data_IF_168994470618
#
_entry.id   IF_168994470618
#
_cell.length_a   1.000
_cell.length_b   1.000
_cell.length_c   1.000
_cell.angle_alpha   90.00
_cell.angle_beta   90.00
_cell.angle_gamma   90.00
#
_symmetry.space_group_name_H-M   'P 1'
#
loop_
_entity.id
_entity.type
_entity.pdbx_description
1 polymer ?
#
# COMPACT_ATOMS: atom_id res chain seq x y z
N UNK A 1 -8.59 14.34 17.84
CA UNK A 1 -9.28 12.96 17.37
C UNK A 1 -7.70 12.37 17.89
N UNK A 2 -7.79 11.24 17.65
CA UNK A 2 -6.57 10.39 18.55
C UNK A 2 -5.74 9.75 16.89
N UNK A 3 -6.37 9.81 15.75
CA UNK A 3 -5.31 9.34 14.92
C UNK A 3 -4.63 10.58 14.03
N UNK A 4 -5.20 11.61 14.13
CA UNK A 4 -4.59 12.92 13.87
C UNK A 4 -3.40 13.15 15.07
N UNK A 5 -3.17 12.81 16.61
CA UNK A 5 -1.84 12.85 17.55
C UNK A 5 -1.11 11.90 16.97
N UNK A 6 -1.50 10.57 16.50
CA UNK A 6 -0.67 9.41 16.74
C UNK A 6 -0.04 9.67 15.45
N UNK A 7 -0.33 10.61 14.28
CA UNK A 7 0.52 10.74 12.56
C UNK A 7 1.20 12.01 12.82
N UNK A 8 0.89 12.87 14.33
CA UNK A 8 1.63 13.79 14.17
C UNK A 8 2.94 13.44 15.57
N UNK A 9 2.73 12.47 16.29
CA UNK A 9 3.53 12.05 16.98
C UNK A 9 4.50 11.07 15.70
N UNK A 10 4.16 10.85 14.80
CA UNK A 10 4.77 9.52 13.91
C UNK A 10 4.82 8.52 14.37
N UNK A 11 4.12 7.92 15.34
CA UNK A 11 3.33 6.75 15.71
C UNK A 11 3.15 6.05 14.19
N UNK A 12 2.18 6.67 13.15
CA UNK A 12 1.70 6.20 12.45
C UNK A 12 1.69 6.94 11.26
N UNK A 13 1.70 6.84 9.90
CA UNK A 13 1.63 7.13 9.05
C UNK A 13 0.08 7.25 8.45
N UNK A 14 -0.94 7.93 8.20
CA UNK A 14 -2.61 8.33 7.69
C UNK A 14 -1.88 8.17 6.30
N UNK A 15 -3.30 7.31 5.78
CA UNK A 15 -3.29 7.46 4.59
C UNK A 15 -4.79 7.44 4.09
N UNK A 16 -5.01 8.76 3.09
CA UNK A 16 -6.31 8.79 2.69
C UNK A 16 -6.82 8.10 1.56
N UNK A 17 -8.25 8.33 1.41
CA UNK A 17 -8.97 7.77 0.45
C UNK A 17 -9.01 8.94 -0.85
N UNK A 18 -8.66 9.26 -2.01
CA UNK A 18 -9.01 9.52 -3.07
C UNK A 18 -9.74 9.69 -4.16
N UNK A 19 -10.73 10.21 -3.54
CA UNK A 19 -12.40 10.44 -4.52
C UNK A 19 -12.02 10.25 -6.15
N UNK A 20 -11.13 10.83 -6.36
CA UNK A 20 -11.14 11.47 -7.56
C UNK A 20 -9.55 11.42 -8.07
N UNK A 21 -8.94 10.56 -8.55
CA UNK A 21 -7.44 10.56 -9.06
C UNK A 21 -7.43 11.41 -9.76
N UNK A 22 -6.38 12.79 -9.02
CA UNK A 22 -5.68 13.91 -10.14
C UNK A 22 -4.82 14.32 -9.49
N UNK A 23 -3.67 14.67 -10.35
CA UNK A 23 -2.45 15.21 -9.65
C UNK A 23 -2.49 15.61 -8.16
N UNK A 24 -3.46 16.66 -7.65
CA UNK A 24 -3.67 17.30 -6.84
C UNK A 24 -4.65 16.25 -6.23
N UNK A 25 -4.34 14.82 -5.41
CA UNK A 25 -5.04 14.07 -4.68
C UNK A 25 -5.43 14.54 -3.30
N UNK A 26 -4.56 15.83 -2.95
CA UNK A 26 -4.90 16.35 -1.58
C UNK A 26 -6.13 16.68 -2.06
N UNK A 27 -6.55 17.36 -2.87
CA UNK A 27 -7.92 17.93 -3.02
C UNK A 27 -9.38 16.86 -3.36
N UNK A 28 -9.09 16.04 -3.13
CA UNK A 28 -9.89 15.09 -3.57
C UNK A 28 -9.82 13.95 -2.31
N UNK A 29 -9.08 14.00 -1.01
CA UNK A 29 -8.77 13.55 0.24
C UNK A 29 -10.34 13.49 0.83
N UNK A 30 -10.68 12.18 0.90
CA UNK A 30 -11.79 11.67 1.64
C UNK A 30 -11.15 11.45 3.22
N UNK A 31 -11.24 12.42 4.35
CA UNK A 31 -10.37 12.02 5.75
C UNK A 31 -11.47 11.33 6.48
N UNK A 32 -12.53 11.13 6.06
CA UNK A 32 -13.54 10.54 7.26
C UNK A 32 -13.07 8.91 6.20
N UNK A 33 -12.34 8.30 5.56
CA UNK A 33 -12.01 7.06 4.64
C UNK A 33 -10.46 7.49 4.78
N UNK A 34 -10.14 6.41 5.88
CA UNK A 34 -8.85 6.50 5.95
C UNK A 34 -8.17 5.04 6.62
N UNK A 35 -6.87 4.80 5.79
CA UNK A 35 -5.83 3.38 6.26
C UNK A 35 -5.19 4.18 7.16
N UNK A 36 -4.49 2.99 8.14
CA UNK A 36 -3.71 3.78 9.34
C UNK A 36 -1.96 2.70 9.42
N UNK A 37 -1.08 2.77 8.72
CA UNK A 37 0.05 1.75 8.90
C UNK A 37 0.73 2.66 10.14
N UNK A 38 1.68 1.46 10.51
CA UNK A 38 2.85 2.10 11.72
C UNK A 38 3.90 2.68 10.91
N UNK A 39 4.40 3.75 11.40
CA UNK A 39 5.22 4.29 11.08
C UNK A 39 6.92 3.19 10.89
N UNK A 40 6.45 2.29 11.85
CA UNK A 40 7.96 1.25 11.94
C UNK A 40 6.74 -0.40 12.44
N UNK A 41 7.61 -0.83 10.78
CA UNK A 41 7.09 -2.14 9.92
C UNK A 41 7.55 -3.19 11.81
N UNK A 42 8.78 -2.70 12.14
CA UNK A 42 9.49 -3.81 13.23
C UNK A 42 8.31 -3.70 14.56
N UNK A 43 8.15 -2.43 14.76
CA UNK A 43 6.52 -2.32 15.92
C UNK A 43 5.63 -2.60 15.60
N UNK A 44 5.13 -2.61 13.96
CA UNK A 44 3.53 -3.31 13.64
C UNK A 44 4.04 -5.46 14.05
N UNK A 45 4.90 -5.95 13.72
CA UNK A 45 5.39 -7.45 14.16
C UNK A 45 5.24 -7.50 15.60
N UNK A 46 5.87 -6.54 15.99
CA UNK A 46 6.35 -6.85 17.90
C UNK A 46 4.78 -6.82 18.34
N UNK A 47 3.77 -5.92 18.17
CA UNK A 47 3.13 -5.80 18.46
C UNK A 47 2.07 -7.12 18.19
N UNK A 48 1.69 -7.90 17.07
CA UNK A 48 1.22 -8.62 16.16
C UNK A 48 1.40 -10.00 16.95
N UNK A 49 2.37 -9.83 17.55
CA UNK A 49 3.32 -11.52 18.02
C UNK A 49 3.14 -11.50 19.74
N UNK A 50 2.91 -10.14 20.70
CA UNK A 50 3.27 -9.72 21.50
C UNK A 50 2.65 -10.81 22.72
N UNK A 51 1.19 -11.23 22.33
CA UNK A 51 0.56 -12.16 22.93
C UNK A 51 1.12 -13.74 23.12
N UNK A 52 1.41 -13.81 21.97
CA UNK A 52 2.14 -15.45 21.39
C UNK A 52 3.64 -15.68 22.14
N UNK A 53 3.62 -15.40 23.28
CA UNK A 53 5.38 -15.28 24.01
C UNK A 53 6.08 -16.00 23.34
N UNK A 54 6.80 -15.07 21.91
CA UNK A 54 7.41 -15.56 21.75
C UNK A 54 8.86 -14.96 22.16
N UNK A 55 10.10 -15.49 22.01
CA UNK A 55 11.46 -14.71 22.34
C UNK A 55 11.45 -14.01 21.40
N UNK A 56 12.56 -12.59 21.65
CA UNK A 56 13.20 -12.55 20.18
C UNK A 56 13.35 -12.99 19.16
N UNK A 57 14.22 -14.01 19.25
CA UNK A 57 15.24 -14.89 18.86
C UNK A 57 14.36 -15.86 18.01
N UNK A 58 12.95 -16.14 18.43
CA UNK A 58 11.85 -17.03 18.24
C UNK A 58 11.58 -16.59 17.01
N UNK A 59 11.06 -15.14 16.90
CA UNK A 59 10.70 -14.24 16.24
C UNK A 59 10.84 -14.08 15.19
N UNK A 60 12.21 -13.71 15.27
CA UNK A 60 13.25 -13.35 14.48
C UNK A 60 13.41 -14.56 13.31
N UNK A 61 13.92 -16.00 13.51
CA UNK A 61 13.72 -16.35 13.10
C UNK A 61 12.57 -17.26 12.37
N UNK A 62 11.57 -17.23 12.92
CA UNK A 62 10.37 -17.18 12.65
C UNK A 62 10.07 -16.60 11.06
N UNK A 63 10.56 -15.13 11.16
CA UNK A 63 10.38 -14.07 10.00
C UNK A 63 11.56 -14.72 9.19
N UNK A 64 12.71 -14.68 9.58
CA UNK A 64 13.18 -15.32 8.70
C UNK A 64 13.74 -16.29 7.55
N UNK A 65 12.72 -17.39 8.56
CA UNK A 65 12.44 -18.98 7.66
C UNK A 65 11.15 -18.82 6.85
N UNK A 66 10.00 -18.04 6.97
CA UNK A 66 8.93 -18.07 6.37
C UNK A 66 7.83 -19.05 7.21
N UNK A 67 8.38 -18.92 8.67
CA UNK A 67 7.64 -20.00 9.57
C UNK A 67 6.59 -18.72 10.28
N UNK A 68 6.34 -18.00 9.79
CA UNK A 68 5.00 -16.97 10.65
C UNK A 68 3.70 -17.26 9.49
N UNK A 69 3.05 -17.75 10.03
CA UNK A 69 1.13 -18.03 10.07
C UNK A 69 0.82 -16.45 10.07
N UNK A 70 1.39 -15.27 9.27
CA UNK A 70 1.15 -13.66 9.57
C UNK A 70 0.40 -13.78 8.54
N UNK A 71 -0.63 -12.47 7.65
CA UNK A 71 -1.06 -12.20 7.21
C UNK A 71 0.49 -11.16 6.01
N UNK A 72 1.35 -11.52 5.47
CA UNK A 72 2.03 -11.20 4.64
C UNK A 72 1.97 -10.08 3.89
N UNK A 73 0.84 -9.87 3.51
CA UNK A 73 -0.03 -8.43 2.49
C UNK A 73 0.03 -7.25 3.34
N UNK A 74 -0.43 -7.42 4.85
CA UNK A 74 -0.25 -6.40 5.55
C UNK A 74 0.97 -5.95 6.18
N UNK A 75 1.73 -6.96 6.34
CA UNK A 75 3.01 -6.11 6.50
C UNK A 75 3.89 -5.71 5.68
N UNK A 76 3.67 -6.51 4.06
CA UNK A 76 4.62 -5.64 2.87
C UNK A 76 3.88 -4.39 2.37
N UNK A 77 2.46 -4.25 2.86
CA UNK A 77 1.85 -3.16 2.74
C UNK A 77 2.33 -2.02 3.67
N UNK A 78 2.31 -2.61 4.56
CA UNK A 78 2.77 -1.72 5.93
C UNK A 78 4.23 -0.49 5.09
N UNK A 79 5.40 -2.24 5.22
CA UNK A 79 6.84 -1.32 4.54
C UNK A 79 6.75 -0.46 3.54
N UNK A 80 5.87 -0.69 2.37
CA UNK A 80 5.81 0.32 1.42
C UNK A 80 5.05 1.27 1.63
N UNK A 81 4.39 1.60 2.80
CA UNK A 81 3.83 3.35 2.91
C UNK A 81 5.25 3.63 3.93
N UNK A 82 5.50 2.81 4.61
CA UNK A 82 7.19 3.54 5.56
C UNK A 82 8.02 4.22 4.48
N UNK A 83 8.52 3.19 3.12
CA UNK A 83 9.13 3.75 2.44
C UNK A 83 8.65 4.71 1.35
N UNK A 84 7.54 5.06 1.18
CA UNK A 84 6.67 5.96 0.20
C UNK A 84 6.47 7.18 0.99
N UNK A 85 6.63 6.98 2.66
CA UNK A 85 6.85 7.96 3.68
C UNK A 85 8.13 8.84 3.44
N UNK A 86 9.06 7.52 3.89
CA UNK A 86 10.41 8.02 4.13
C UNK A 86 10.89 8.72 2.57
N UNK A 87 10.62 8.71 1.27
CA UNK A 87 10.20 9.67 0.29
C UNK A 87 9.80 10.76 0.22
N UNK A 88 8.67 11.65 1.00
CA UNK A 88 8.18 12.17 1.37
C UNK A 88 7.00 11.97 1.16
N UNK A 89 6.86 11.31 0.28
CA UNK A 89 5.06 11.31 -0.08
C UNK A 89 4.21 11.45 0.89
N UNK A 90 3.24 11.91 0.52
CA UNK A 90 1.50 11.80 1.05
C UNK A 90 0.86 10.40 0.43
N UNK A 91 0.80 9.74 1.67
CA UNK A 91 -0.03 8.40 1.46
C UNK A 91 -1.56 8.79 1.14
N UNK A 92 -2.22 8.39 -0.18
CA UNK A 92 -3.09 8.23 -0.76
C UNK A 92 -2.94 6.76 -1.32
N UNK A 93 -4.82 6.18 -1.46
CA UNK A 93 -5.13 4.65 -1.56
C UNK A 93 -6.37 5.16 -2.54
N UNK A 94 -6.75 4.62 -2.97
CA UNK A 94 -8.53 4.33 -4.18
C UNK A 94 -9.04 3.37 -3.71
N UNK A 95 -10.30 3.59 -2.98
CA UNK A 95 -11.27 2.62 -2.72
C UNK A 95 -12.14 3.01 -3.33
N UNK A 96 -13.51 2.54 -3.80
CA UNK A 96 -14.52 2.49 -4.41
C UNK A 96 -15.67 1.08 -4.06
N UNK A 97 -16.42 1.00 -2.56
CA UNK A 97 -17.69 0.04 -2.96
C UNK A 97 -18.89 0.28 -2.96
N UNK A 98 -19.31 -0.45 -4.45
CA UNK A 98 -20.83 -0.03 -4.30
C UNK A 98 -21.53 -1.43 -3.98
N UNK A 99 -22.04 -1.19 -3.08
CA UNK A 99 -23.07 -2.23 -2.36
C UNK A 99 -24.07 -2.81 -3.23
N UNK A 100 -24.45 -2.41 -4.10
CA UNK A 100 -25.57 -2.85 -5.08
C UNK A 100 -24.87 -3.43 -6.26
N UNK A 101 -24.00 -3.04 -6.81
CA UNK A 101 -22.81 -3.84 -7.56
C UNK A 101 -21.78 -4.53 -7.43
N UNK A 102 -20.95 -5.26 -6.78
CA UNK A 102 -19.91 -5.64 -6.50
C UNK A 102 -18.69 -5.75 -7.24
N UNK A 103 -19.37 -6.19 -8.64
CA UNK A 103 -18.76 -6.05 -10.27
C UNK A 103 -17.93 -4.32 -10.03
N UNK A 104 -18.07 -3.39 -9.32
CA UNK A 104 -17.72 -2.03 -9.40
C UNK A 104 -16.68 -1.65 -7.96
N UNK A 105 -16.57 -2.92 -7.40
CA UNK A 105 -15.67 -2.93 -5.89
C UNK A 105 -14.11 -2.42 -6.77
N UNK A 106 -13.28 -1.30 -5.99
CA UNK A 106 -11.73 -0.98 -6.72
C UNK A 106 -11.08 -0.98 -5.35
N UNK A 107 -10.40 -1.47 -5.53
CA UNK A 107 -9.27 -0.66 -4.29
C UNK A 107 -7.80 -0.86 -5.25
N UNK A 108 -6.77 0.21 -4.83
CA UNK A 108 -5.84 0.07 -5.49
C UNK A 108 -4.77 1.00 -4.08
N UNK A 109 -3.86 0.14 -3.64
CA UNK A 109 -3.51 0.06 -2.15
C UNK A 109 -2.51 1.43 -2.08
N UNK A 110 -2.04 1.95 -3.33
CA UNK A 110 -1.42 3.65 -3.22
C UNK A 110 -1.13 4.43 -4.55
N UNK A 111 -1.94 5.79 -4.25
CA UNK A 111 -1.47 6.27 -5.42
C UNK A 111 -0.39 7.42 -5.30
N UNK A 112 0.44 7.60 -6.04
CA UNK A 112 1.31 8.63 -6.40
C UNK A 112 1.83 9.50 -7.22
N UNK A 113 1.95 10.82 -7.20
CA UNK A 113 1.67 12.09 -8.35
C UNK A 113 2.91 12.29 -8.81
N UNK A 114 3.21 11.48 -10.41
CA UNK A 114 4.41 11.91 -11.05
C UNK A 114 4.00 12.48 -11.79
N UNK A 115 4.80 13.66 -12.31
CA UNK A 115 4.47 14.55 -12.85
C UNK A 115 2.79 15.11 -13.33
N UNK A 116 2.55 15.35 -14.12
CA UNK A 116 1.34 15.53 -14.88
C UNK A 116 0.11 14.05 -14.91
N UNK A 117 0.66 12.82 -14.12
CA UNK A 117 0.00 11.71 -14.12
C UNK A 117 -0.31 11.44 -12.76
N UNK A 118 -0.73 10.57 -12.36
CA UNK A 118 -0.69 9.71 -11.21
C UNK A 118 -0.60 8.33 -11.63
N UNK A 119 0.53 7.54 -10.82
CA UNK A 119 0.79 6.04 -10.39
C UNK A 119 0.57 5.43 -9.31
N UNK A 120 -0.53 4.50 -10.29
CA UNK A 120 -0.93 3.56 -8.75
C UNK A 120 -0.44 2.53 -8.50
N UNK A 121 -0.31 1.80 -7.19
CA UNK A 121 0.42 1.13 -6.83
C UNK A 121 -0.15 0.00 -6.01
N UNK A 122 -0.09 -1.15 -6.64
CA UNK A 122 -0.36 -2.36 -5.75
C UNK A 122 0.50 -3.19 -5.42
N UNK A 123 0.32 -3.50 -4.24
CA UNK A 123 1.60 -4.38 -2.97
C UNK A 123 0.94 -6.18 -3.03
N UNK A 124 2.09 -6.84 -3.71
CA UNK A 124 1.25 -8.55 -3.91
C UNK A 124 2.53 -9.16 -2.93
N UNK A 125 1.75 -9.60 -1.72
CA UNK A 125 2.98 -11.03 -1.61
C UNK A 125 2.96 -12.33 -2.08
N UNK A 126 1.63 -12.96 -3.02
CA UNK A 126 1.33 -14.00 -3.24
C UNK A 126 1.41 -14.15 -5.05
N UNK A 127 0.17 -13.90 -5.72
CA UNK A 127 -0.42 -14.34 -6.62
C UNK A 127 -0.21 -13.33 -7.40
N UNK A 128 0.42 -12.92 -8.19
CA UNK A 128 0.97 -11.21 -8.62
C UNK A 128 0.00 -11.13 -10.00
N UNK A 129 -0.27 -12.20 -10.65
CA UNK A 129 -1.31 -12.32 -11.91
C UNK A 129 -2.42 -11.88 -11.32
N UNK A 130 -3.06 -11.61 -10.49
CA UNK A 130 -4.85 -11.06 -9.75
C UNK A 130 -4.41 -10.04 -9.79
N UNK A 131 -4.56 -9.00 -10.47
CA UNK A 131 -4.21 -7.37 -10.41
C UNK A 131 -6.22 -6.88 -10.86
N UNK A 132 -7.37 -7.48 -10.90
CA UNK A 132 -8.06 -7.10 -11.51
C UNK A 132 -8.53 -5.85 -11.07
N UNK A 133 -8.70 -5.53 -9.82
CA UNK A 133 -9.10 -3.78 -9.10
C UNK A 133 -8.06 -2.76 -9.75
N UNK A 134 -6.64 -3.12 -10.03
CA UNK A 134 -5.90 -2.45 -10.77
C UNK A 134 -6.02 -2.04 -11.98
N UNK A 135 -6.30 -3.16 -12.84
CA UNK A 135 -6.93 -3.36 -14.34
C UNK A 135 -8.27 -2.26 -14.29
N UNK A 136 -9.16 -2.33 -13.69
CA UNK A 136 -10.42 -2.19 -13.71
C UNK A 136 -10.10 -0.21 -13.33
N UNK A 137 -8.81 -0.18 -12.35
CA UNK A 137 -8.94 1.51 -12.30
C UNK A 137 -8.22 2.18 -13.41
N UNK A 138 -6.86 1.45 -13.88
CA UNK A 138 -6.57 1.96 -15.39
C UNK A 138 -7.45 2.05 -16.48
N UNK A 139 -8.29 1.02 -16.55
CA UNK A 139 -9.31 1.20 -17.88
C UNK A 139 -10.13 2.45 -17.39
N UNK A 140 -10.77 2.83 -16.01
CA UNK A 140 -11.49 4.04 -16.06
C UNK A 140 -11.06 5.06 -15.66
N UNK A 141 -9.79 5.40 -15.62
CA UNK A 141 -8.86 6.52 -15.32
C UNK A 141 -7.98 6.51 -16.03
N UNK A 142 -7.65 6.07 -17.56
CA UNK A 142 -6.80 5.82 -18.18
C UNK A 142 -6.10 7.27 -18.91
N UNK A 143 -6.81 8.36 -19.23
CA UNK A 143 -6.58 9.59 -19.05
C UNK A 143 -5.15 10.39 -18.64
N UNK A 144 -5.60 10.08 -16.78
CA UNK A 144 -5.16 10.09 -15.48
C UNK A 144 -3.59 9.69 -15.00
N UNK A 145 -3.70 8.37 -15.70
CA UNK A 145 -2.93 7.21 -15.64
C UNK A 145 -1.47 7.27 -16.26
N UNK A 146 -0.20 7.31 -15.28
CA UNK A 146 1.08 7.34 -15.75
C UNK A 146 1.25 5.68 -16.42
N UNK A 147 2.35 5.39 -15.63
CA UNK A 147 3.01 4.17 -15.23
C UNK A 147 1.74 3.65 -13.89
N UNK A 148 2.24 2.28 -14.16
CA UNK A 148 1.47 1.59 -13.28
C UNK A 148 2.52 0.70 -12.29
N UNK A 149 2.48 0.42 -11.29
CA UNK A 149 3.04 -0.52 -10.45
C UNK A 149 2.37 -1.74 -10.36
N UNK A 150 3.26 -2.68 -9.89
CA UNK A 150 3.30 -3.93 -8.65
C UNK A 150 4.22 -4.08 -8.01
N UNK A 151 4.33 -3.96 -6.75
CA UNK A 151 5.66 -4.21 -5.41
C UNK A 151 5.20 -5.70 -5.14
N UNK A 152 6.67 -6.40 -5.11
CA UNK A 152 6.27 -7.95 -4.88
C UNK A 152 7.49 -8.35 -4.64
N UNK A 153 7.27 -9.76 -4.47
CA UNK A 153 8.45 -10.40 -3.61
C UNK A 153 9.85 -10.95 -4.87
N UNK A 154 9.59 -10.65 -6.18
CA UNK A 154 10.51 -11.23 -7.57
C UNK A 154 10.84 -10.15 -8.27
N UNK A 155 11.94 -10.22 -9.19
CA UNK A 155 13.17 -9.65 -10.11
C UNK A 155 12.15 -8.63 -11.08
N UNK A 156 12.69 -7.55 -11.02
CA UNK A 156 11.72 -6.44 -12.12
C UNK A 156 11.33 -7.40 -13.42
N UNK A 157 10.09 -6.98 -13.49
CA UNK A 157 9.43 -7.29 -15.11
C UNK A 157 8.35 -6.39 -15.59
N UNK A 158 8.40 -6.22 -16.94
CA UNK A 158 7.30 -5.57 -17.24
C UNK A 158 6.08 -6.66 -18.20
N UNK A 159 4.61 -6.52 -17.81
CA UNK A 159 3.55 -7.04 -18.21
C UNK A 159 2.34 -6.12 -18.29
N UNK A 160 1.74 -6.46 -19.07
CA UNK A 160 0.57 -5.59 -19.70
C UNK A 160 0.85 -4.45 -19.15
N UNK A 161 1.22 -3.29 -19.85
CA UNK A 161 1.73 -2.50 -19.31
C UNK A 161 1.76 -1.94 -18.04
N UNK A 162 2.39 -2.88 -16.98
CA UNK A 162 2.47 -2.55 -15.38
C UNK A 162 3.96 -3.02 -15.34
N UNK A 163 4.68 -2.26 -14.73
CA UNK A 163 6.12 -2.45 -14.03
C UNK A 163 5.93 -2.80 -12.70
N UNK A 164 6.68 -4.49 -12.73
CA UNK A 164 6.78 -5.27 -11.89
C UNK A 164 8.15 -4.97 -10.90
N UNK A 165 8.03 -4.90 -9.65
CA UNK A 165 9.40 -4.47 -9.34
C UNK A 165 9.52 -4.98 -7.48
N UNK A 166 10.45 -5.28 -7.55
CA UNK A 166 11.00 -5.87 -5.93
C UNK A 166 10.29 -4.84 -4.89
N UNK A 167 9.96 -5.25 -4.01
CA UNK A 167 9.39 -4.18 -2.90
C UNK A 167 9.97 -3.27 -2.37
N UNK A 168 11.72 -3.55 -2.32
CA UNK A 168 12.25 -2.56 -1.79
C UNK A 168 12.53 -1.46 -2.89
N UNK A 169 12.03 -1.40 -4.01
CA UNK A 169 12.74 -0.61 -5.06
C UNK A 169 11.38 0.10 -4.70
N UNK A 170 10.00 0.02 -3.68
CA UNK A 170 9.40 0.95 -3.72
C UNK A 170 9.74 2.76 -2.80
N UNK A 171 11.46 1.99 -2.44
CA UNK A 171 11.92 3.39 -2.34
C UNK A 171 13.12 4.10 -3.51
N UNK A 172 12.49 3.80 -4.44
CA UNK A 172 12.87 4.80 -5.63
C UNK A 172 12.08 6.06 -6.01
N UNK A 173 10.38 5.21 -6.13
CA UNK A 173 9.35 5.96 -6.48
C UNK A 173 9.12 7.40 -6.02
#
# INVERSE_FOLDING_TARGET
DSFIWLNEAMVVNTCFNATDPNVGLALSADHATQKCYMADTGLLVTQTFMDKGYTDNELYKAILFDKLDVNEGMILENMVAQMLRCRGHKLYFYSRCDKEHRENHMEVDFLIAEGKKIAPIEVKSGSYRSHASLDKFRAKFSSKIGESYILYTKDVMRSDNILHLPIYMAMFL
#
